data_IF_893165069823
#
_entry.id   IF_893165069823
#
_cell.length_a   1.000
_cell.length_b   1.000
_cell.length_c   1.000
_cell.angle_alpha   90.00
_cell.angle_beta   90.00
_cell.angle_gamma   90.00
#
_symmetry.space_group_name_H-M   'P 1'
#
loop_
_entity.id
_entity.type
_entity.pdbx_description
1 polymer ?
#
# COMPACT_ATOMS: atom_id res chain seq x y z
N UNK A 1 8.51 20.40 -1.56
CA UNK A 1 8.34 18.77 -2.51
C UNK A 1 8.24 17.74 -2.14
N UNK A 2 9.71 17.80 -0.68
CA UNK A 2 9.71 16.80 0.14
C UNK A 2 8.80 16.42 0.77
N UNK A 3 7.65 17.00 1.33
CA UNK A 3 6.82 16.30 2.38
C UNK A 3 5.80 15.42 1.61
N UNK A 4 5.46 15.79 0.53
CA UNK A 4 4.83 15.00 -0.10
C UNK A 4 4.99 13.57 -0.81
N UNK A 5 6.26 13.67 -1.43
CA UNK A 5 7.10 12.45 -1.85
C UNK A 5 7.39 11.37 -0.69
N UNK A 6 7.84 12.08 0.23
CA UNK A 6 7.73 11.16 1.97
C UNK A 6 5.82 11.04 2.31
N UNK A 7 5.30 11.46 2.28
CA UNK A 7 4.07 11.04 2.27
C UNK A 7 3.09 9.94 1.66
N UNK A 8 3.46 10.15 0.37
CA UNK A 8 2.79 9.10 -0.45
C UNK A 8 3.94 7.80 -0.47
N UNK A 9 5.36 7.90 -0.28
CA UNK A 9 5.88 6.83 -0.18
C UNK A 9 5.64 5.59 1.12
N UNK A 10 5.06 6.86 2.50
CA UNK A 10 4.87 5.76 3.61
C UNK A 10 3.53 5.70 3.36
N UNK A 11 2.85 6.00 2.89
CA UNK A 11 1.51 6.01 2.70
C UNK A 11 1.40 4.49 1.78
N UNK A 12 2.56 4.38 0.81
CA UNK A 12 2.07 3.44 -0.04
C UNK A 12 3.02 1.76 0.56
N UNK A 13 3.56 2.43 1.82
CA UNK A 13 4.59 1.31 2.40
C UNK A 13 3.79 0.60 3.48
N UNK A 14 2.31 1.34 4.44
CA UNK A 14 1.82 1.33 5.09
C UNK A 14 1.00 0.27 4.20
N UNK A 15 0.05 1.02 3.11
CA UNK A 15 -0.58 -0.04 2.58
C UNK A 15 -0.16 -1.52 2.02
N UNK A 16 0.88 -1.44 1.44
CA UNK A 16 1.34 -2.81 0.83
C UNK A 16 1.32 -4.03 2.19
N UNK A 17 1.32 -3.45 3.26
CA UNK A 17 1.50 -4.52 4.76
C UNK A 17 0.05 -4.60 5.56
N UNK A 18 -0.86 -3.91 4.80
CA UNK A 18 -1.82 -3.53 5.53
C UNK A 18 -2.58 -4.75 4.80
N UNK A 19 -3.86 -5.03 5.10
CA UNK A 19 -4.67 -6.30 4.72
C UNK A 19 -6.38 -5.67 4.52
N UNK A 20 -6.80 -5.21 3.78
CA UNK A 20 -8.16 -4.35 2.88
C UNK A 20 -9.15 -5.45 2.90
N UNK A 21 -9.79 -5.51 3.64
CA UNK A 21 -11.42 -5.99 3.39
C UNK A 21 -12.09 -5.84 2.28
N UNK A 22 -12.78 -5.91 1.33
CA UNK A 22 -13.23 -5.21 0.03
C UNK A 22 -14.32 -4.33 0.69
N UNK A 23 -15.17 -4.96 1.98
CA UNK A 23 -16.44 -4.03 2.55
C UNK A 23 -15.63 -2.92 3.56
N UNK A 24 -14.62 -2.96 3.96
CA UNK A 24 -13.79 -2.08 4.50
C UNK A 24 -12.59 -1.10 4.13
N UNK A 25 -12.50 -1.18 2.77
CA UNK A 25 -11.72 -0.36 1.62
C UNK A 25 -11.91 1.20 1.93
N UNK A 26 -13.39 1.59 1.29
CA UNK A 26 -14.02 2.78 1.15
C UNK A 26 -14.57 2.65 2.28
N UNK A 27 -14.67 2.44 3.84
CA UNK A 27 -14.65 3.09 5.04
C UNK A 27 -13.77 3.48 5.42
N UNK A 28 -12.25 2.68 5.83
CA UNK A 28 -10.61 3.19 5.57
C UNK A 28 -10.55 4.56 5.10
N UNK A 29 -10.83 4.23 4.17
CA UNK A 29 -10.27 5.71 3.42
C UNK A 29 -11.05 6.70 3.95
N UNK A 30 -12.23 6.47 3.77
CA UNK A 30 -12.86 7.72 4.46
C UNK A 30 -12.34 8.36 5.67
N UNK A 31 -12.49 7.34 6.43
CA UNK A 31 -11.64 7.86 7.96
C UNK A 31 -10.89 8.41 7.64
N UNK A 32 -9.58 7.99 7.07
CA UNK A 32 -8.49 8.64 7.49
C UNK A 32 -8.04 10.23 6.79
N UNK A 33 -8.98 10.04 5.63
CA UNK A 33 -9.25 11.18 4.96
C UNK A 33 -10.12 12.30 6.08
N UNK A 34 -11.18 11.86 6.93
CA UNK A 34 -11.71 12.53 7.82
C UNK A 34 -10.99 12.91 9.09
N UNK A 35 -9.97 11.97 9.39
CA UNK A 35 -8.39 12.87 10.28
C UNK A 35 -7.63 13.14 9.68
N UNK A 36 -7.75 13.99 8.50
CA UNK A 36 -6.65 14.94 8.06
C UNK A 36 -5.60 14.28 7.07
N UNK A 37 -5.80 12.99 6.57
CA UNK A 37 -4.92 12.53 5.66
C UNK A 37 -5.71 13.13 4.11
N UNK A 38 -4.68 13.59 3.17
CA UNK A 38 -4.50 14.13 1.89
C UNK A 38 -5.10 13.10 1.19
N UNK A 39 -6.37 13.40 0.63
CA UNK A 39 -6.40 12.43 -0.82
C UNK A 39 -5.42 11.79 -1.43
N UNK A 40 -4.66 12.35 -1.83
CA UNK A 40 -3.03 11.42 -3.03
C UNK A 40 -2.59 10.21 -1.91
N UNK A 41 -2.20 11.13 -0.76
CA UNK A 41 -1.52 9.47 0.23
C UNK A 41 -2.56 8.67 0.36
N UNK A 42 -3.71 8.88 0.36
CA UNK A 42 -4.89 8.21 1.06
C UNK A 42 -5.23 7.09 -0.47
N UNK A 43 -4.98 7.85 -1.58
CA UNK A 43 -4.79 6.61 -3.03
C UNK A 43 -3.98 5.80 -2.78
N UNK A 44 -2.47 6.43 -2.65
CA UNK A 44 -1.51 5.76 -2.17
C UNK A 44 -1.78 4.58 -1.56
N UNK A 45 -1.43 4.37 -0.31
CA UNK A 45 -2.16 3.55 0.52
C UNK A 45 -3.25 2.22 -0.03
N UNK A 46 -4.00 2.98 -0.42
CA UNK A 46 -5.76 1.84 -0.78
C UNK A 46 -4.76 1.32 -2.17
N UNK A 47 -4.23 1.97 -3.25
CA UNK A 47 -3.56 1.25 -4.25
C UNK A 47 -2.79 0.07 -3.58
N UNK A 48 -1.70 0.60 -3.00
CA UNK A 48 -0.69 -0.76 -2.05
C UNK A 48 -1.48 -1.54 -1.54
N UNK A 49 -2.39 -1.54 -0.47
CA UNK A 49 -2.65 -2.20 0.26
C UNK A 49 -3.73 -3.31 -0.84
N UNK A 50 -4.37 -2.85 -1.93
CA UNK A 50 -5.00 -3.94 -2.56
C UNK A 50 -4.23 -4.88 -3.55
N UNK A 51 -3.11 -4.01 -3.79
CA UNK A 51 -2.03 -4.85 -4.57
C UNK A 51 -1.59 -5.71 -3.89
N UNK A 52 -0.92 -5.78 -2.61
CA UNK A 52 -0.17 -6.46 -1.80
C UNK A 52 -0.45 -6.48 -0.14
N UNK A 53 -0.51 -7.70 0.73
CA UNK A 53 -0.28 -7.61 2.34
C UNK A 53 0.28 -8.40 2.72
N UNK A 54 0.43 -8.03 4.03
CA UNK A 54 1.32 -9.56 4.45
C UNK A 54 0.97 -10.20 4.66
N UNK A 55 -0.23 -11.21 5.00
CA UNK A 55 -0.59 -12.38 4.26
C UNK A 55 -0.59 -12.96 2.99
N UNK A 56 -0.83 -12.27 2.34
CA UNK A 56 -0.37 -12.53 0.75
C UNK A 56 1.33 -13.00 0.81
N UNK A 57 1.90 -11.83 1.11
CA UNK A 57 3.60 -12.53 0.42
C UNK A 57 3.54 -13.20 1.59
N UNK A 58 3.36 -13.66 2.60
CA UNK A 58 3.30 -14.71 3.05
C UNK A 58 3.90 -16.03 2.04
N UNK A 59 2.31 -16.08 1.60
CA UNK A 59 1.72 -17.45 0.02
C UNK A 59 2.89 -16.91 -0.92
N UNK A 60 3.08 -16.15 -1.64
CA UNK A 60 3.63 -16.05 -2.54
C UNK A 60 5.06 -16.10 -2.35
N UNK A 61 5.73 -15.84 -1.00
CA UNK A 61 6.65 -16.16 -1.16
C UNK A 61 7.58 -17.85 -1.20
N UNK A 62 6.35 -18.29 -0.69
CA UNK A 62 6.42 -19.99 -0.70
C UNK A 62 6.75 -20.18 -2.31
N UNK A 63 6.08 -19.62 -3.08
CA UNK A 63 5.52 -19.93 -4.66
C UNK A 63 6.69 -19.38 -5.65
N UNK A 64 7.37 -18.11 -5.70
CA UNK A 64 7.91 -17.33 -6.44
C UNK A 64 9.17 -17.47 -6.05
N UNK A 65 9.87 -17.22 -4.67
CA UNK A 65 10.92 -17.23 -4.25
C UNK A 65 11.68 -15.79 -4.18
N UNK A 66 12.50 -15.54 -3.42
CA UNK A 66 13.17 -14.32 -2.67
C UNK A 66 12.79 -13.14 -3.43
N UNK A 67 13.74 -13.52 -4.93
CA UNK A 67 14.14 -12.13 -5.51
C UNK A 67 12.95 -11.99 -6.41
N UNK A 68 11.96 -13.05 -6.89
CA UNK A 68 11.29 -12.35 -7.36
C UNK A 68 9.80 -11.34 -6.67
N UNK A 69 10.02 -12.01 -5.24
CA UNK A 69 8.93 -11.23 -4.44
C UNK A 69 9.31 -9.66 -4.48
N UNK A 70 10.70 -9.87 -3.33
CA UNK A 70 11.43 -8.54 -3.69
C UNK A 70 11.16 -7.31 -4.94
N UNK A 71 11.51 -8.09 -5.94
CA UNK A 71 11.04 -6.95 -7.12
C UNK A 71 9.66 -6.94 -6.92
N UNK A 72 9.09 -7.89 -6.95
CA UNK A 72 7.47 -7.23 -7.22
C UNK A 72 6.80 -6.52 -5.42
N UNK A 73 7.18 -6.40 -4.81
CA UNK A 73 7.18 -5.58 -3.74
C UNK A 73 7.35 -4.27 -3.79
N UNK A 74 8.56 -4.11 -4.29
CA UNK A 74 9.58 -2.72 -4.78
C UNK A 74 8.56 -2.27 -5.62
N UNK A 75 8.61 -2.58 -6.84
CA UNK A 75 7.57 -2.31 -7.78
C UNK A 75 6.02 -1.54 -7.28
N UNK A 76 5.50 -2.75 -6.89
CA UNK A 76 4.34 -1.91 -6.31
C UNK A 76 4.38 -0.75 -5.53
N UNK A 77 5.44 -1.20 -4.33
CA UNK A 77 5.41 0.09 -3.86
C UNK A 77 5.95 1.40 -4.19
N UNK A 78 6.96 1.48 -5.56
CA UNK A 78 7.08 2.74 -6.08
C UNK A 78 6.09 3.03 -7.09
N UNK A 79 5.02 2.41 -8.08
CA UNK A 79 4.03 2.61 -8.72
C UNK A 79 2.99 3.16 -7.93
N UNK A 80 2.54 2.90 -6.51
CA UNK A 80 1.48 3.47 -5.51
C UNK A 80 2.18 4.77 -5.07
N UNK A 81 3.24 5.07 -5.10
CA UNK A 81 3.64 6.47 -4.55
C UNK A 81 4.20 7.50 -5.42
N UNK A 82 4.22 7.13 -6.74
CA UNK A 82 3.85 8.24 -8.15
C UNK A 82 2.63 8.64 -8.29
#
# INVERSE_FOLDING_TARGET
>A
MDVFVATFFLASVIGAFSYFATLTEVPIVQALQQLGMAKGPTLALLMSGNSISLPSMIGISKLMGKRRDFMYFGLVVFFSAI
#
